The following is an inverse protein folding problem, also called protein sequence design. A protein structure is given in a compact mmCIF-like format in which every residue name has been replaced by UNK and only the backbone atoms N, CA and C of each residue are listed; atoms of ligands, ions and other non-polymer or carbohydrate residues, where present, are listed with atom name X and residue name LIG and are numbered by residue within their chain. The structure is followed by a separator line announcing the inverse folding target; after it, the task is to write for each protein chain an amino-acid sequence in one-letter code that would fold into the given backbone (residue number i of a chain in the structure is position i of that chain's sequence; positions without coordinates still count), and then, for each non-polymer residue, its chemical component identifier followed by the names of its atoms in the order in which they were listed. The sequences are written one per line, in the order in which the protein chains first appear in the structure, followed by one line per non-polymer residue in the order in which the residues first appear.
data_IF_108013983492
#
_entry.id   IF_108013983492
#
_cell.length_a   1.000
_cell.length_b   1.000
_cell.length_c   1.000
_cell.angle_alpha   90.00
_cell.angle_beta   90.00
_cell.angle_gamma   90.00
#
_symmetry.space_group_name_H-M   'P 1'
#
loop_
_entity.id
_entity.type
_entity.pdbx_description
1 polymer ?
#
# COMPACT_ATOMS: atom_id res chain seq x y z
N UNK A 1 6.23 -16.52 18.57
CA UNK A 1 6.11 -15.46 18.74
C UNK A 1 6.99 -13.73 18.47
N UNK A 2 6.93 -12.90 17.89
CA UNK A 2 7.74 -12.20 18.21
C UNK A 2 6.94 -10.62 18.41
N UNK A 3 7.02 -10.27 19.33
CA UNK A 3 6.20 -9.14 20.26
C UNK A 3 6.26 -7.93 19.60
N UNK A 4 7.70 -7.49 19.42
CA UNK A 4 7.35 -6.21 18.58
C UNK A 4 7.02 -6.31 17.22
N UNK A 5 6.50 -7.30 16.03
CA UNK A 5 6.46 -7.82 15.02
C UNK A 5 5.22 -7.93 15.15
N UNK A 6 4.45 -8.73 16.08
CA UNK A 6 3.06 -8.43 16.35
C UNK A 6 2.50 -6.71 16.37
N UNK A 7 3.16 -6.35 17.13
CA UNK A 7 2.52 -4.93 17.44
C UNK A 7 2.65 -3.86 16.67
N UNK A 8 4.00 -3.85 15.61
CA UNK A 8 4.07 -3.42 14.21
C UNK A 8 3.11 -3.68 13.43
N UNK A 9 2.63 -4.46 13.00
CA UNK A 9 2.06 -5.04 11.92
C UNK A 9 0.49 -4.56 12.45
N UNK A 10 0.48 -4.74 13.76
CA UNK A 10 -1.23 -4.42 14.10
C UNK A 10 -1.66 -3.27 14.40
N UNK A 11 -0.22 -1.78 14.52
CA UNK A 11 -0.39 -0.75 13.95
C UNK A 11 -0.19 -0.09 12.85
N UNK A 12 -0.24 -1.11 11.53
CA UNK A 12 -0.18 -0.95 10.36
C UNK A 12 -1.55 -1.22 10.00
N UNK A 13 -1.97 -2.11 10.47
CA UNK A 13 -3.26 -3.05 10.06
C UNK A 13 -4.73 -2.15 10.45
N UNK A 14 -4.62 -1.20 11.96
CA UNK A 14 -5.38 -0.13 12.31
C UNK A 14 -5.14 1.01 11.67
N UNK A 15 -3.86 1.49 11.55
CA UNK A 15 -3.86 2.67 10.61
C UNK A 15 -4.54 2.43 8.78
N UNK A 16 -4.29 1.24 8.42
CA UNK A 16 -4.58 1.42 7.18
C UNK A 16 -6.26 0.89 6.37
N UNK A 17 -6.54 0.04 7.77
CA UNK A 17 -8.25 -0.01 7.75
C UNK A 17 -8.87 1.45 8.42
N UNK A 18 -8.17 1.99 9.20
CA UNK A 18 -8.78 3.31 9.61
C UNK A 18 -8.96 4.31 8.24
N UNK A 19 -7.87 4.45 7.69
CA UNK A 19 -7.93 5.31 6.12
C UNK A 19 -8.96 4.31 5.29
N UNK A 20 -8.49 3.05 4.78
CA UNK A 20 -9.92 2.47 4.37
C UNK A 20 -11.17 3.19 4.56
N UNK A 21 -11.11 3.15 6.12
CA UNK A 21 -12.95 3.43 6.23
C UNK A 21 -13.02 4.95 6.01
N UNK A 22 -12.30 5.79 6.20
CA UNK A 22 -12.38 7.28 5.22
C UNK A 22 -13.14 7.16 3.74
N UNK A 23 -13.26 6.41 3.09
CA UNK A 23 -13.54 6.26 1.76
C UNK A 23 -14.65 5.32 1.71
N UNK A 24 -15.02 4.83 2.76
CA UNK A 24 -16.15 4.12 2.51
C UNK A 24 -17.60 5.08 1.98
N UNK A 25 -18.24 4.22 0.96
CA UNK A 25 -19.86 5.20 0.69
C UNK A 25 -19.26 6.41 -0.34
N UNK A 26 -18.08 6.38 -0.55
CA UNK A 26 -18.09 7.27 -1.55
C UNK A 26 -17.48 6.58 -3.53
N UNK A 27 -18.11 6.91 -3.93
CA UNK A 27 -18.37 6.99 -5.67
C UNK A 27 -17.03 6.95 -6.51
N UNK A 28 -16.44 8.23 -6.04
CA UNK A 28 -15.44 8.88 -6.91
C UNK A 28 -14.10 7.39 -7.52
N UNK A 29 -13.57 7.58 -8.30
CA UNK A 29 -12.50 6.14 -8.97
C UNK A 29 -11.19 6.48 -7.91
N UNK A 30 -10.73 7.45 -7.52
CA UNK A 30 -9.82 7.62 -6.59
C UNK A 30 -10.30 7.02 -4.99
N UNK A 31 -11.08 7.41 -4.44
CA UNK A 31 -11.82 6.79 -2.99
C UNK A 31 -12.25 5.68 -3.30
N UNK A 32 -12.23 4.67 -4.29
CA UNK A 32 -12.59 3.72 -4.14
C UNK A 32 -11.58 2.70 -4.90
N UNK A 33 -10.24 3.73 -5.10
CA UNK A 33 -9.20 2.92 -5.50
C UNK A 33 -8.32 2.76 -3.65
N UNK A 34 -8.69 3.86 -3.41
CA UNK A 34 -7.93 4.03 -2.25
C UNK A 34 -8.76 3.01 -0.82
N UNK A 35 -10.17 2.88 -0.74
CA UNK A 35 -10.90 2.38 -0.27
C UNK A 35 -9.89 0.93 -0.16
N UNK A 36 -10.21 -0.02 -1.45
CA UNK A 36 -9.70 -1.02 -1.67
C UNK A 36 -8.01 -1.62 -1.38
N UNK A 37 -7.10 -0.22 -1.71
CA UNK A 37 -5.99 -0.54 -1.50
C UNK A 37 -5.32 -0.39 -0.15
N UNK A 38 -6.15 0.58 0.79
CA UNK A 38 -5.75 0.66 2.20
C UNK A 38 -6.54 -0.81 2.97
N UNK A 39 -7.39 -1.08 2.45
CA UNK A 39 -8.39 -2.20 2.99
C UNK A 39 -7.75 -3.82 2.51
N UNK A 40 -7.09 -3.86 1.05
CA UNK A 40 -6.05 -5.11 1.25
C UNK A 40 -4.82 -4.88 2.52
N UNK A 41 -4.35 -3.90 2.09
CA UNK A 41 -3.12 -3.82 3.48
C UNK A 41 -3.15 -3.75 4.03
N UNK A 42 -4.39 -3.33 4.76
CA UNK A 42 -4.75 -3.62 6.71
C UNK A 42 -5.14 -4.83 6.62
N UNK A 43 -5.76 -5.64 5.89
CA UNK A 43 -6.34 -6.63 6.05
C UNK A 43 -5.09 -7.93 6.42
N UNK A 44 -4.05 -7.60 5.43
CA UNK A 44 -2.56 -8.17 5.04
C UNK A 44 -1.65 -8.02 6.51
N UNK A 45 -1.59 -7.21 7.00
CA UNK A 45 -0.90 -6.56 8.33
C UNK A 45 -1.71 -6.70 9.76
N UNK A 46 -2.86 -7.28 9.14
CA UNK A 46 -3.70 -7.65 10.62
C UNK A 46 -3.32 -9.41 10.25
N UNK A 47 -3.60 -10.34 9.24
CA UNK A 47 -3.54 -11.42 9.09
C UNK A 47 -1.21 -11.28 9.59
N UNK A 48 -1.22 -10.51 9.49
CA UNK A 48 0.76 -10.73 9.84
C UNK A 48 0.68 -10.43 11.93
N UNK A 49 -0.16 -9.68 11.90
CA UNK A 49 -0.36 -9.71 13.32
C UNK A 49 -0.53 -11.24 14.20
N UNK A 50 -1.57 -11.86 13.39
CA UNK A 50 -1.89 -13.08 14.06
C UNK A 50 -0.83 -14.00 14.14
N UNK A 51 -0.34 -13.81 12.32
CA UNK A 51 1.34 -15.05 12.34
C UNK A 51 2.62 -13.93 13.39
N UNK A 52 2.83 -13.29 13.74
CA UNK A 52 3.75 -13.35 14.59
C UNK A 52 3.45 -13.15 16.14
N UNK A 53 2.03 -13.07 16.15
CA UNK A 53 1.75 -13.63 17.57
C UNK A 53 1.70 -15.19 17.23
N UNK A 54 2.11 -16.26 16.79
CA UNK A 54 2.66 -17.65 16.77
C UNK A 54 1.30 -18.34 15.77
N UNK A 55 0.21 -17.47 15.60
CA UNK A 55 -0.83 -18.45 15.17
C UNK A 55 -0.68 -19.10 13.61
N UNK A 56 -0.61 -20.07 13.76
CA UNK A 56 0.13 -19.88 12.09
C UNK A 56 -0.68 -20.65 11.14
N UNK A 57 -2.03 -21.25 11.38
CA UNK A 57 -3.24 -22.06 11.15
C UNK A 57 -3.46 -21.00 9.88
N UNK A 58 -3.73 -19.72 9.82
CA UNK A 58 -3.71 -18.76 8.53
C UNK A 58 -2.72 -18.49 7.83
N UNK A 59 -1.13 -18.94 7.33
CA UNK A 59 -0.29 -18.68 7.11
C UNK A 59 -0.55 -18.53 5.64
N UNK A 60 -1.43 -19.37 5.20
CA UNK A 60 -1.24 -19.40 3.62
C UNK A 60 -2.46 -18.42 3.35
N UNK A 61 -3.08 -18.03 4.16
CA UNK A 61 -4.08 -16.93 3.93
C UNK A 61 -3.07 -15.27 3.88
N UNK A 62 -2.01 -15.18 4.87
CA UNK A 62 -1.48 -14.57 5.16
C UNK A 62 -0.71 -14.05 4.31
N UNK A 63 -0.36 -15.29 3.80
CA UNK A 63 0.70 -14.90 2.59
C UNK A 63 0.66 -14.47 0.97
N UNK A 64 -0.71 -14.47 0.95
CA UNK A 64 -1.55 -14.85 0.10
C UNK A 64 -2.22 -12.81 -0.18
N UNK A 65 -2.38 -12.50 1.39
CA UNK A 65 -2.87 -10.85 1.04
C UNK A 65 -1.87 -10.22 1.35
N UNK A 66 -0.13 -10.75 1.73
CA UNK A 66 0.98 -9.99 1.77
C UNK A 66 1.41 -10.04 -0.12
N UNK A 67 1.08 -10.76 -0.73
CA UNK A 67 1.46 -10.87 -2.37
C UNK A 67 0.34 -9.74 -2.47
N UNK A 68 -0.93 -10.02 -2.64
CA UNK A 68 -2.04 -9.26 -3.23
C UNK A 68 -1.73 -7.86 -2.53
N UNK A 69 -1.39 -7.02 -1.87
CA UNK A 69 -1.22 -5.99 -0.87
C UNK A 69 -0.02 -5.54 -1.78
N UNK A 70 1.15 -5.96 -2.10
CA UNK A 70 2.26 -5.62 -2.99
C UNK A 70 1.89 -5.18 -4.23
N UNK A 71 1.09 -6.15 -4.64
CA UNK A 71 0.69 -6.21 -6.50
C UNK A 71 -0.23 -5.67 -6.62
N UNK A 72 -1.11 -5.42 -5.69
CA UNK A 72 -2.62 -4.92 -6.30
C UNK A 72 -2.91 -3.93 -5.15
N UNK A 73 -2.70 -4.07 -4.18
CA UNK A 73 -3.05 -2.74 -2.78
C UNK A 73 -2.27 -1.66 -3.59
N UNK A 74 -1.21 -1.82 -3.47
CA UNK A 74 -0.23 -0.53 -3.46
C UNK A 74 -0.45 -0.25 -5.07
N UNK A 75 -0.69 -0.58 -6.46
CA UNK A 75 -0.88 -0.33 -7.74
C UNK A 75 -1.99 0.79 -7.19
N UNK A 76 -3.46 0.08 -6.42
CA UNK A 76 -4.24 1.19 -6.69
C UNK A 76 -4.23 2.44 -5.74
N UNK A 77 -3.14 2.68 -4.77
CA UNK A 77 -2.81 4.03 -4.55
C UNK A 77 -2.10 4.57 -5.59
N UNK A 78 -1.40 3.97 -6.05
CA UNK A 78 -0.93 4.59 -7.04
C UNK A 78 -2.02 5.45 -8.89
N UNK A 79 -2.88 4.55 -9.20
CA UNK A 79 -3.98 4.69 -9.40
C UNK A 79 -4.88 6.06 -9.34
N UNK A 80 -5.07 6.15 -8.07
CA UNK A 80 -5.96 7.00 -7.14
C UNK A 80 -5.41 8.22 -7.87
N UNK A 81 -3.49 8.78 -7.24
CA UNK A 81 -2.92 10.17 -7.81
C UNK A 81 -2.72 10.06 -9.29
N UNK A 82 -2.80 8.82 -9.68
CA UNK A 82 -2.64 9.08 -11.75
C UNK A 82 -4.07 9.54 -12.08
N UNK A 83 -5.10 9.31 -11.18
CA UNK A 83 -6.53 9.80 -11.92
C UNK A 83 -6.74 10.71 -12.01
N UNK A 84 -6.08 11.55 -10.23
CA UNK A 84 -6.59 12.58 -10.04
C UNK A 84 -5.61 13.82 -10.89
N UNK A 85 -4.26 13.68 -11.40
CA UNK A 85 -3.71 14.13 -12.32
C UNK A 85 -4.00 14.03 -13.85
N UNK A 86 -4.39 13.11 -14.31
CA UNK A 86 -4.40 12.97 -15.73
C UNK A 86 -6.66 13.32 -16.10
N UNK A 87 -6.97 12.97 -15.57
CA UNK A 87 -8.81 12.21 -15.26
C UNK A 87 -9.04 11.14 -16.22
N UNK A 88 -7.77 10.49 -16.56
CA UNK A 88 -8.25 9.68 -17.87
C UNK A 88 -8.72 8.36 -17.74
N UNK A 89 -9.63 7.79 -16.08
CA UNK A 89 -10.00 6.84 -16.34
C UNK A 89 -11.22 6.60 -16.21
N UNK A 90 -12.17 6.05 -16.91
CA UNK A 90 -12.86 5.35 -16.59
C UNK A 90 -13.57 4.31 -16.20
N UNK A 91 -14.65 4.30 -15.70
CA UNK A 91 -15.04 2.84 -14.51
C UNK A 91 -14.69 1.41 -15.15
N UNK A 92 -14.71 1.46 -16.50
CA UNK A 92 -14.74 0.38 -17.23
C UNK A 92 -13.34 -0.43 -16.75
N UNK A 93 -12.12 1.03 -17.42
CA UNK A 93 -10.81 0.94 -16.62
C UNK A 93 -10.61 0.80 -16.21
N UNK A 94 -10.88 1.25 -14.38
CA UNK A 94 -10.79 1.19 -13.06
C UNK A 94 -11.27 -0.43 -13.04
N UNK A 95 -11.57 -1.18 -13.09
CA UNK A 95 -12.25 -2.84 -12.75
C UNK A 95 -11.56 -3.44 -14.02
N UNK A 96 -10.99 -3.22 -15.23
CA UNK A 96 -10.04 -3.80 -15.96
C UNK A 96 -8.55 -3.96 -14.76
N UNK A 97 -8.47 -2.56 -14.58
CA UNK A 97 -6.87 -2.06 -14.24
C UNK A 97 -6.95 -3.62 -13.02
N UNK A 98 -7.86 -3.62 -11.81
CA UNK A 98 -8.07 -3.78 -10.81
C UNK A 98 -7.88 -5.66 -10.98
N UNK A 99 -9.00 -6.24 -12.18
CA UNK A 99 -9.08 -7.65 -12.77
C UNK A 99 -7.27 -7.76 -13.06
N UNK A 100 -6.63 -7.42 -14.17
CA UNK A 100 -5.22 -7.33 -14.66
C UNK A 100 -4.54 -7.24 -13.51
N UNK A 101 -4.60 -6.25 -12.32
CA UNK A 101 -3.31 -6.36 -11.65
C UNK A 101 -3.61 -8.08 -10.99
N UNK A 102 -4.62 -8.25 -10.78
CA UNK A 102 -5.09 -9.43 -9.88
C UNK A 102 -4.30 -10.38 -10.55
N UNK A 103 -5.13 -10.62 -11.74
CA UNK A 103 -4.57 -12.19 -12.83
C UNK A 103 -3.42 -12.15 -13.05
N UNK A 104 -2.18 -10.79 -13.17
CA UNK A 104 -0.89 -10.63 -12.97
C UNK A 104 0.25 -11.13 -11.42
N UNK A 105 -0.78 -10.92 -10.68
CA UNK A 105 -0.54 -11.16 -9.75
C UNK A 105 -0.02 -12.79 -9.37
N UNK A 106 -1.92 -13.57 -9.98
CA UNK A 106 -1.44 -15.01 -9.35
C UNK A 106 -0.48 -15.21 -10.89
N UNK A 107 -0.45 -15.16 -11.46
CA UNK A 107 0.63 -15.56 -12.73
C UNK A 107 1.97 -15.58 -12.31
N UNK A 108 2.62 -13.63 -11.56
CA UNK A 108 3.41 -14.01 -11.28
C UNK A 108 4.19 -14.20 -9.62
N UNK A 109 3.16 -15.05 -9.22
CA UNK A 109 3.47 -15.92 -7.88
C UNK A 109 3.13 -17.04 -7.81
N UNK A 110 2.28 -17.67 -8.86
CA UNK A 110 2.16 -19.31 -8.64
C UNK A 110 2.40 -20.10 -9.98
N UNK A 111 2.63 -19.25 -10.75
CA UNK A 111 3.07 -20.03 -12.49
C UNK A 111 3.81 -19.54 -12.82
N UNK A 112 4.66 -18.53 -12.67
CA UNK A 112 5.68 -18.22 -12.83
C UNK A 112 6.49 -17.46 -11.92
N UNK A 113 6.85 -17.70 -10.79
CA UNK A 113 7.51 -17.12 -9.44
C UNK A 113 8.33 -15.74 -9.99
N UNK A 114 8.10 -14.19 -10.34
CA UNK A 114 9.14 -13.38 -10.49
C UNK A 114 9.32 -12.85 -8.99
N UNK A 115 10.66 -12.66 -8.54
CA UNK A 115 10.54 -12.34 -6.93
C UNK A 115 10.56 -11.07 -6.86
N UNK A 116 10.84 -10.22 -8.23
CA UNK A 116 11.25 -8.68 -8.42
C UNK A 116 9.23 -8.13 -8.63
N UNK A 117 8.70 -8.79 -8.98
CA UNK A 117 7.36 -8.06 -9.53
C UNK A 117 7.30 -7.18 -8.96
N UNK A 118 6.74 -7.58 -7.38
CA UNK A 118 5.81 -7.07 -6.23
C UNK A 118 6.47 -5.56 -6.14
N UNK A 119 8.14 -5.55 -5.80
CA UNK A 119 9.26 -4.46 -5.81
C UNK A 119 8.45 -3.68 -7.02
N UNK A 120 8.92 -4.09 -8.46
CA UNK A 120 8.55 -3.31 -9.76
C UNK A 120 7.02 -2.11 -9.69
N UNK A 121 5.72 -3.32 -9.44
CA UNK A 121 4.79 -2.83 -9.60
C UNK A 121 4.30 -1.84 -8.55
N UNK A 122 5.03 -2.05 -7.52
CA UNK A 122 4.82 -1.05 -6.16
C UNK A 122 5.92 0.49 -6.38
N UNK A 123 6.78 -0.08 -6.99
CA UNK A 123 8.43 1.19 -7.30
C UNK A 123 7.44 1.93 -8.27
N UNK A 124 6.93 1.56 -8.83
CA UNK A 124 5.83 2.43 -10.20
C UNK A 124 4.77 2.73 -9.56
N UNK A 125 3.54 2.45 -9.09
CA UNK A 125 3.15 3.17 -8.31
C UNK A 125 3.38 4.54 -6.87
N UNK A 126 4.64 4.08 -6.05
CA UNK A 126 5.18 5.01 -5.66
C UNK A 126 5.69 6.31 -6.07
N UNK A 127 6.39 6.10 -7.95
CA UNK A 127 7.05 7.11 -8.85
C UNK A 127 5.48 8.02 -9.72
N UNK A 128 4.33 6.97 -9.60
CA UNK A 128 3.13 7.69 -10.15
C UNK A 128 2.63 8.44 -9.30
N UNK A 129 3.01 8.20 -7.42
CA UNK A 129 2.29 9.23 -7.20
C UNK A 129 3.10 10.42 -6.41
N UNK A 130 4.42 10.34 -6.70
CA UNK A 130 5.31 11.27 -6.54
C UNK A 130 5.09 12.30 -7.45
N UNK A 131 5.52 11.71 -8.87
CA UNK A 131 5.30 12.52 -9.82
C UNK A 131 4.17 13.59 -9.55
N UNK A 132 2.65 12.99 -9.50
CA UNK A 132 1.25 13.25 -9.72
C UNK A 132 1.34 14.10 -8.60
N UNK A 133 1.98 14.55 -7.29
CA UNK A 133 2.02 15.28 -6.48
C UNK A 133 2.57 16.35 -6.59
N UNK A 134 3.91 16.02 -7.47
CA UNK A 134 4.65 17.25 -7.81
C UNK A 134 4.24 18.33 -8.53
N UNK A 135 3.05 17.68 -9.93
CA UNK A 135 2.69 18.02 -10.82
C UNK A 135 1.74 18.94 -10.05
N UNK A 136 0.60 18.70 -8.72
CA UNK A 136 0.43 19.45 -8.27
C UNK A 136 0.21 20.00 -7.63
N UNK A 137 1.62 20.33 -6.90
CA UNK A 137 1.99 20.82 -5.86
C UNK A 137 1.87 22.49 -5.70
N UNK A 138 2.06 23.14 -7.29
CA UNK A 138 1.73 24.65 -7.37
C UNK A 138 -0.13 25.00 -6.75
N UNK A 139 -1.10 24.25 -6.94
CA UNK A 139 -2.74 24.03 -6.78
C UNK A 139 -3.19 23.61 -5.49
N UNK A 140 -2.61 22.50 -4.88
CA UNK A 140 -2.61 21.64 -4.01
C UNK A 140 -1.75 21.51 -2.84
N UNK A 141 -1.12 22.32 -2.80
CA UNK A 141 0.16 22.64 -1.46
C UNK A 141 0.24 21.27 -0.43
N UNK A 142 -0.86 21.75 0.38
CA UNK A 142 -0.84 20.54 1.41
C UNK A 142 -1.15 19.34 1.38
N UNK A 143 -1.89 18.64 -0.05
CA UNK A 143 -2.38 17.52 -0.73
C UNK A 143 -0.91 16.49 -1.17
N UNK A 144 -0.23 17.54 -2.34
CA UNK A 144 1.16 16.82 -2.58
C UNK A 144 2.00 16.89 -1.40
N UNK A 145 2.27 17.28 -0.56
CA UNK A 145 3.29 17.51 0.89
C UNK A 145 3.12 16.10 0.99
N UNK A 146 1.43 15.75 1.38
CA UNK A 146 1.15 14.20 1.72
C UNK A 146 1.83 13.08 1.27
N UNK A 147 1.29 13.37 -0.27
CA UNK A 147 1.31 12.30 -1.33
C UNK A 147 2.97 12.04 -1.28
N UNK A 148 4.09 13.24 -1.59
CA UNK A 148 5.69 13.24 -1.58
C UNK A 148 6.14 12.41 -0.32
N UNK A 149 5.77 13.13 0.57
CA UNK A 149 5.93 12.44 1.88
C UNK A 149 5.87 10.88 2.03
N UNK A 150 4.48 10.39 2.14
CA UNK A 150 4.01 9.11 2.03
C UNK A 150 4.92 8.37 0.48
N UNK A 151 5.40 8.62 -0.37
CA UNK A 151 5.84 7.76 -1.29
C UNK A 151 7.06 8.00 -0.84
N UNK A 152 8.06 8.76 -0.36
CA UNK A 152 9.51 8.72 -0.08
C UNK A 152 9.26 7.97 1.02
N UNK A 153 8.62 7.85 2.27
CA UNK A 153 8.42 6.76 3.23
C UNK A 153 8.26 5.67 2.42
N UNK A 154 7.53 5.21 1.51
CA UNK A 154 7.35 3.45 1.24
C UNK A 154 8.19 3.05 0.34
N UNK A 155 8.84 4.00 -0.66
CA UNK A 155 10.11 3.83 -1.08
C UNK A 155 11.66 3.55 -0.09
N UNK A 156 11.73 4.31 0.88
CA UNK A 156 12.65 3.95 1.89
C UNK A 156 12.79 2.76 2.57
N UNK A 157 11.64 2.82 3.40
CA UNK A 157 10.29 1.47 3.26
C UNK A 157 11.43 -0.24 2.86
N UNK A 158 10.66 0.05 1.55
CA UNK A 158 10.65 -0.85 0.45
C UNK A 158 12.26 -1.64 -0.20
N UNK A 159 13.07 -0.07 0.07
CA UNK A 159 14.22 -0.34 -0.84
C UNK A 159 15.59 -0.43 0.12
N UNK A 160 15.64 0.30 0.97
CA UNK A 160 16.51 0.86 1.98
C UNK A 160 16.76 0.17 3.30
N UNK A 161 15.50 -0.03 4.30
CA UNK A 161 15.16 -0.86 5.09
C UNK A 161 14.71 -2.32 4.95
N UNK A 162 14.11 -2.69 3.65
CA UNK A 162 13.59 -3.59 3.74
C UNK A 162 13.01 -4.62 5.08
N UNK A 163 12.92 -5.79 4.77
CA UNK A 163 12.00 -6.74 5.78
C UNK A 163 12.80 -7.61 6.96
N UNK A 164 14.27 -7.88 6.64
CA UNK A 164 15.16 -8.62 6.77
C UNK A 164 16.74 -8.06 7.90
N UNK A 165 16.98 -9.10 8.72
CA UNK A 165 17.67 -8.01 9.47
C UNK A 165 17.28 -7.46 10.48
N UNK A 166 18.19 -6.47 11.19
CA UNK A 166 17.89 -5.54 12.26
C UNK A 166 19.39 -4.52 11.57
N UNK A 167 18.55 -3.43 12.03
CA UNK A 167 19.19 -1.81 12.39
C UNK A 167 19.30 -1.74 13.66
N UNK A 168 20.90 -1.92 14.20
CA UNK A 168 21.12 -2.03 16.03
C UNK A 168 20.04 -3.05 16.26
N UNK A 169 19.45 -2.36 17.25
CA UNK A 169 18.25 -3.62 18.24
C UNK A 169 17.19 -3.09 17.64
N UNK A 170 16.88 -2.73 16.79
CA UNK A 170 15.28 -2.82 16.16
C UNK A 170 15.18 -3.64 15.00
N UNK A 171 14.19 -4.75 15.11
CA UNK A 171 14.32 -5.32 13.36
C UNK A 171 13.74 -4.68 12.42
N UNK A 172 14.72 -5.05 11.44
CA UNK A 172 13.97 -4.33 10.21
C UNK A 172 12.78 -4.01 9.77
N UNK A 173 12.29 -5.40 10.06
CA UNK A 173 10.84 -5.29 9.90
C UNK A 173 9.56 -5.06 10.45
N UNK A 174 9.86 -4.42 11.83
CA UNK A 174 9.03 -3.60 12.54
C UNK A 174 9.35 -2.08 12.08
N UNK A 175 10.55 -1.41 11.55
CA UNK A 175 11.01 0.00 10.86
C UNK A 175 9.95 -0.25 9.65
N UNK A 176 10.07 -1.06 9.12
CA UNK A 176 9.70 -1.20 7.74
C UNK A 176 7.64 -1.10 7.67
N UNK A 177 7.07 -1.79 9.08
CA UNK A 177 5.67 -1.73 9.07
C UNK A 177 5.43 0.07 9.86
N UNK A 178 6.21 0.38 10.46
CA UNK A 178 6.18 1.94 10.80
C UNK A 178 6.13 2.63 9.94
N UNK A 179 6.96 2.98 9.20
CA UNK A 179 6.93 3.51 8.39
C UNK A 179 5.81 3.58 6.62
N UNK A 180 5.27 2.44 6.62
CA UNK A 180 4.30 1.87 6.23
C UNK A 180 3.06 2.68 6.67
N UNK A 181 3.15 2.45 7.63
CA UNK A 181 1.57 3.08 8.30
C UNK A 181 1.83 4.52 7.92
N UNK A 182 2.74 5.21 8.83
CA UNK A 182 2.83 6.92 8.47
C UNK A 182 2.60 7.10 7.25
N UNK A 183 3.40 6.29 6.38
CA UNK A 183 3.18 6.46 4.33
C UNK A 183 1.34 6.46 4.36
N UNK A 184 0.99 5.27 4.62
CA UNK A 184 -0.23 4.55 4.61
C UNK A 184 -1.34 6.09 5.00
N UNK A 185 -1.12 6.95 5.89
CA UNK A 185 -1.44 7.70 6.70
C UNK A 185 -1.51 8.75 5.84
N UNK A 186 0.09 9.11 5.23
CA UNK A 186 0.34 10.51 4.68
C UNK A 186 -0.48 10.37 2.98
N UNK A 187 -0.31 9.13 2.41
CA UNK A 187 -0.90 9.11 1.47
C UNK A 187 -2.75 8.99 1.48
N UNK A 188 -3.28 8.84 2.71
CA UNK A 188 -4.66 8.61 2.70
C UNK A 188 -4.93 9.94 2.78
N UNK A 189 -4.30 10.58 3.62
CA UNK A 189 -4.91 12.14 3.65
C UNK A 189 -4.66 12.84 2.02
N UNK A 190 -3.31 13.00 1.66
CA UNK A 190 -3.04 13.02 0.56
C UNK A 190 -4.42 13.19 -0.66
N UNK A 191 -5.37 11.49 -0.84
CA UNK A 191 -5.53 11.45 -1.76
C UNK A 191 -7.26 12.21 -1.21
N UNK A 192 -7.33 12.76 0.36
CA UNK A 192 -9.00 12.66 0.79
C UNK A 192 -8.86 14.41 0.55
N UNK A 193 -7.39 15.05 0.57
CA UNK A 193 -7.55 16.46 0.33
C UNK A 193 -7.65 16.74 -1.40
N UNK A 194 -7.40 15.75 -2.31
CA UNK A 194 -7.51 16.27 -3.56
C UNK A 194 -8.90 15.36 -4.12
N UNK A 195 -9.77 14.71 -3.44
CA UNK A 195 -10.89 14.52 -4.07
C UNK A 195 -12.21 15.57 -3.41
#
# INVERSE_FOLDING_TARGET
MVFSTFLSDLILSLVSLAMAYRFVGKSSIPSRSALYGFAIIGISAGLGSIHFLGINTLDSIYRFFVGLSGCVGVPLLGLAFFHFTFRSLSEKTFFLFIVVAFLLYLAFSYLYPLGIYSTVVGGIAMFIILISSLVRFPRKSNAAIMGIIGSVLFIVAGLVIGTKGSTGSLLNVDIFHILLAIANYCIAEGIRKLS
#
